data_IF_368891294316
#
_entry.id   IF_368891294316
#
_cell.length_a   1.000
_cell.length_b   1.000
_cell.length_c   1.000
_cell.angle_alpha   90.00
_cell.angle_beta   90.00
_cell.angle_gamma   90.00
#
_symmetry.space_group_name_H-M   'P 1'
#
loop_
_entity.id
_entity.type
_entity.pdbx_description
1 polymer ?
#
# COMPACT_ATOMS: atom_id res chain seq x y z
N UNK A 1 -0.40 14.16 3.83
CA UNK A 1 -1.61 13.93 5.21
C UNK A 1 -0.26 13.57 6.34
N UNK A 2 -0.78 14.30 7.72
CA UNK A 2 0.01 14.00 8.78
C UNK A 2 -0.47 12.89 9.65
N UNK A 3 -1.80 12.59 9.32
CA UNK A 3 -2.52 11.43 10.08
C UNK A 3 -3.90 10.54 9.30
N UNK A 4 -3.91 9.70 9.17
CA UNK A 4 -5.34 8.72 8.48
C UNK A 4 -6.75 9.83 8.15
N UNK A 5 -6.93 10.19 9.44
CA UNK A 5 -8.63 10.80 9.46
C UNK A 5 -8.07 11.83 8.48
N UNK A 6 -6.99 12.58 7.78
CA UNK A 6 -7.23 13.30 7.03
C UNK A 6 -7.28 13.02 5.43
N UNK A 7 -7.58 11.60 4.88
CA UNK A 7 -7.34 10.81 4.23
C UNK A 7 -8.94 10.01 4.03
N UNK A 8 -10.04 10.42 2.85
CA UNK A 8 -10.91 10.26 2.75
C UNK A 8 -11.32 8.66 2.28
N UNK A 9 -11.14 7.96 3.48
CA UNK A 9 -11.48 6.41 3.24
C UNK A 9 -10.17 5.79 2.52
N UNK A 10 -9.43 6.53 2.97
CA UNK A 10 -7.83 5.73 3.05
C UNK A 10 -7.02 5.90 4.01
N UNK A 11 -5.54 5.85 4.03
CA UNK A 11 -4.57 5.66 5.15
C UNK A 11 -3.39 6.82 4.65
N UNK A 12 -2.76 7.32 5.48
CA UNK A 12 -1.65 7.91 5.46
C UNK A 12 -0.04 7.57 5.52
N UNK A 13 0.31 7.48 4.29
CA UNK A 13 1.88 6.43 4.36
C UNK A 13 2.64 7.29 3.61
N UNK A 14 3.67 7.55 4.26
CA UNK A 14 4.90 8.21 4.01
C UNK A 14 4.30 9.70 3.37
N UNK A 15 3.26 10.33 4.81
CA UNK A 15 2.76 11.61 3.99
C UNK A 15 1.65 11.65 2.82
N UNK A 16 1.66 10.39 2.00
CA UNK A 16 0.71 10.38 1.18
C UNK A 16 -0.54 9.92 1.51
N UNK A 17 -1.72 10.66 1.12
CA UNK A 17 -3.15 9.50 1.61
C UNK A 17 -3.31 8.66 -0.11
N UNK A 18 -3.47 6.90 0.70
CA UNK A 18 -3.61 5.78 -0.18
C UNK A 18 -4.78 5.32 0.33
N UNK A 19 -5.96 4.82 -0.44
CA UNK A 19 -6.71 4.47 -0.59
C UNK A 19 -6.29 2.72 0.29
N UNK A 20 -6.63 2.29 1.24
CA UNK A 20 -6.40 1.24 1.64
C UNK A 20 -7.76 0.27 2.33
N UNK A 21 -8.90 0.73 1.98
CA UNK A 21 -9.70 0.00 2.56
C UNK A 21 -10.77 -0.66 1.37
N UNK A 22 -9.83 -2.17 1.36
CA UNK A 22 -10.95 -3.23 0.95
C UNK A 22 -10.45 -4.35 1.51
N UNK A 23 -11.74 -4.89 1.61
CA UNK A 23 -11.87 -6.25 2.33
C UNK A 23 -10.79 -7.23 2.52
N UNK A 24 -10.53 -7.35 3.69
CA UNK A 24 -9.26 -8.27 3.93
C UNK A 24 -9.27 -9.90 3.71
N UNK A 25 -10.34 -10.12 3.06
CA UNK A 25 -11.21 -11.97 2.36
C UNK A 25 -10.56 -11.79 1.00
N UNK A 26 -9.96 -10.59 0.45
CA UNK A 26 -9.74 -10.86 -1.15
C UNK A 26 -8.06 -10.58 -1.45
N UNK A 27 -7.36 -11.17 -1.13
CA UNK A 27 -6.00 -11.15 -1.86
C UNK A 27 -6.30 -10.67 -3.18
N UNK A 28 -5.30 -9.33 -3.31
CA UNK A 28 -4.73 -8.42 -4.30
C UNK A 28 -2.98 -8.90 -4.45
N UNK A 29 -2.34 -9.17 -5.91
CA UNK A 29 -1.44 -8.83 -6.03
C UNK A 29 -1.29 -7.82 -7.04
N UNK A 30 -0.85 -6.77 -5.75
CA UNK A 30 -0.39 -5.20 -6.46
C UNK A 30 0.76 -5.39 -7.41
N UNK A 31 1.94 -6.59 -7.20
CA UNK A 31 2.81 -6.38 -7.93
C UNK A 31 2.83 -6.89 -9.61
N UNK A 32 1.59 -7.76 -9.62
CA UNK A 32 1.50 -7.94 -10.93
C UNK A 32 1.55 -6.73 -11.99
N UNK A 33 0.89 -5.46 -11.76
CA UNK A 33 0.99 -4.65 -12.52
C UNK A 33 1.66 -3.51 -12.57
N UNK A 34 2.95 -3.69 -11.51
CA UNK A 34 3.55 -2.97 -11.11
C UNK A 34 4.96 -3.23 -11.15
N UNK A 35 5.62 -2.24 -11.97
CA UNK A 35 7.37 -2.70 -12.31
C UNK A 35 7.89 -1.70 -11.49
N UNK A 36 8.85 -2.32 -10.78
CA UNK A 36 10.18 -1.67 -10.26
C UNK A 36 11.31 -1.34 -10.67
N UNK A 37 12.16 -0.55 -10.69
CA UNK A 37 13.43 0.05 -11.37
C UNK A 37 15.05 -0.42 -10.92
N UNK A 38 15.50 -1.14 -11.87
CA UNK A 38 16.81 -1.67 -11.75
C UNK A 38 17.05 -2.98 -10.89
N UNK A 39 17.78 -3.18 -9.61
CA UNK A 39 17.82 -4.59 -9.02
C UNK A 39 16.36 -5.04 -7.81
N UNK A 40 15.46 -4.23 -7.97
CA UNK A 40 14.22 -3.71 -7.14
C UNK A 40 13.43 -5.28 -7.65
N UNK A 41 12.87 -5.84 -5.81
CA UNK A 41 11.65 -6.35 -6.23
C UNK A 41 10.50 -6.12 -6.10
N UNK A 42 9.40 -5.79 -6.15
CA UNK A 42 7.96 -5.59 -6.12
C UNK A 42 7.57 -6.26 -4.98
N UNK A 43 6.97 -6.00 -3.70
CA UNK A 43 6.55 -6.45 -2.38
C UNK A 43 5.51 -5.95 -2.00
N UNK A 44 4.38 -6.82 -1.88
CA UNK A 44 2.96 -6.25 -1.30
C UNK A 44 3.18 -6.33 0.61
N UNK A 45 3.33 -4.77 0.27
CA UNK A 45 2.96 -4.28 1.68
C UNK A 45 1.79 -3.76 1.89
N UNK A 46 1.04 -4.12 3.41
CA UNK A 46 -0.28 -3.67 4.11
C UNK A 46 0.59 -2.85 5.45
N UNK A 47 -0.01 -1.64 5.32
CA UNK A 47 0.80 -0.58 6.82
C UNK A 47 0.42 -0.90 7.96
N UNK A 48 0.76 -0.98 8.75
CA UNK A 48 -0.28 -1.98 10.05
C UNK A 48 -0.69 -0.97 10.69
N UNK A 49 -0.95 0.05 10.38
CA UNK A 49 -1.63 1.47 11.65
C UNK A 49 -2.95 1.52 10.38
N UNK A 50 -3.38 1.63 9.26
CA UNK A 50 -4.72 1.47 8.41
C UNK A 50 -6.04 0.36 8.26
N UNK A 51 -7.27 0.84 8.32
CA UNK A 51 -8.14 0.44 8.97
C UNK A 51 -8.44 -0.61 7.92
N UNK A 52 -7.80 -0.83 6.72
CA UNK A 52 -7.87 -1.74 5.86
C UNK A 52 -7.10 -2.06 5.42
N UNK A 53 -7.43 -3.34 4.30
CA UNK A 53 -6.42 -4.46 3.71
C UNK A 53 -6.24 -4.87 2.61
N UNK A 54 -6.15 -3.55 1.93
CA UNK A 54 -5.26 -3.28 0.41
C UNK A 54 -4.03 -3.19 0.67
N UNK A 55 -3.03 -3.92 -0.18
CA UNK A 55 -1.78 -3.78 -0.16
C UNK A 55 -1.32 -2.80 -1.08
N UNK A 56 -0.23 -2.17 -0.56
CA UNK A 56 0.59 -1.48 -1.99
C UNK A 56 1.72 -1.87 -2.46
N UNK A 57 2.11 -1.82 -3.65
CA UNK A 57 3.32 -2.08 -4.39
C UNK A 57 4.65 -1.57 -3.51
N UNK A 58 5.67 -2.04 -2.99
CA UNK A 58 6.92 -1.78 -2.47
C UNK A 58 7.75 -1.90 -3.40
N UNK A 59 8.91 -0.79 -3.90
CA UNK A 59 10.49 -1.82 -4.82
C UNK A 59 10.68 -1.92 -3.19
N UNK A 60 12.02 -3.11 -3.33
CA UNK A 60 12.85 -3.07 -2.31
C UNK A 60 14.07 -3.85 -2.82
N UNK A 61 15.16 -2.94 -2.26
CA UNK A 61 16.39 -4.16 -3.42
C UNK A 61 16.21 -5.76 -2.28
N UNK A 62 16.61 -6.73 -3.44
CA UNK A 62 16.65 -8.05 -3.55
C UNK A 62 17.98 -8.47 -2.10
#
# INVERSE_FOLDING_TARGET
CADTEQCCGGCCFDGLCIDTYRSCLQTLDVCEDHTCIGEENCVPYTPPRCAGCEPIPLCKTA
#
